data_IF_362066976953
#
_entry.id   IF_362066976953
#
_cell.length_a   1.000
_cell.length_b   1.000
_cell.length_c   1.000
_cell.angle_alpha   90.00
_cell.angle_beta   90.00
_cell.angle_gamma   90.00
#
_symmetry.space_group_name_H-M   'P 1'
#
loop_
_entity.id
_entity.type
_entity.pdbx_description
1 polymer ?
#
# COMPACT_ATOMS: atom_id res chain seq x y z
N UNK A 1 7.51 6.95 -7.99
CA UNK A 1 6.69 8.40 -8.00
C UNK A 1 7.96 9.46 -8.45
N UNK A 2 9.06 9.69 -8.13
CA UNK A 2 9.67 10.66 -8.00
C UNK A 2 9.87 10.55 -9.94
N UNK A 3 9.56 9.69 -10.95
CA UNK A 3 9.46 9.89 -12.48
C UNK A 3 8.27 10.31 -13.13
N UNK A 4 7.36 10.88 -11.81
CA UNK A 4 6.13 11.64 -12.37
C UNK A 4 6.35 13.07 -12.22
N UNK A 5 7.77 13.30 -11.46
CA UNK A 5 7.75 14.26 -11.49
C UNK A 5 7.83 15.13 -13.25
N UNK A 6 8.42 15.10 -14.24
CA UNK A 6 8.38 15.18 -15.86
C UNK A 6 7.43 15.58 -16.22
N UNK A 7 6.43 14.96 -16.15
CA UNK A 7 5.45 14.73 -17.07
C UNK A 7 4.14 14.92 -16.11
N UNK A 8 4.31 14.72 -14.83
CA UNK A 8 2.54 15.84 -14.24
C UNK A 8 2.45 17.15 -14.05
N UNK A 9 1.91 18.13 -14.01
CA UNK A 9 2.18 19.20 -13.73
C UNK A 9 2.44 19.51 -12.14
N UNK A 10 1.77 18.74 -11.60
CA UNK A 10 2.65 18.94 -9.61
C UNK A 10 2.73 17.86 -9.46
N UNK A 11 3.53 17.12 -8.46
CA UNK A 11 4.12 16.37 -7.34
C UNK A 11 3.85 16.49 -6.43
N UNK A 12 3.11 16.34 -5.62
CA UNK A 12 2.62 16.20 -4.09
C UNK A 12 3.15 14.55 -3.34
N UNK A 13 3.94 14.48 -2.31
CA UNK A 13 4.65 13.03 -1.80
C UNK A 13 3.64 13.30 -0.11
N UNK A 14 3.12 12.69 0.25
CA UNK A 14 3.01 12.07 1.21
C UNK A 14 3.03 11.33 2.19
N UNK A 15 3.95 11.41 3.11
CA UNK A 15 4.49 10.32 4.33
C UNK A 15 3.99 10.47 5.98
N UNK A 16 3.62 9.44 6.33
CA UNK A 16 3.52 9.65 7.94
C UNK A 16 4.36 10.34 8.72
N UNK A 17 5.51 10.01 8.20
CA UNK A 17 6.66 10.48 9.12
C UNK A 17 8.08 11.53 7.84
N UNK A 18 9.18 11.98 8.31
CA UNK A 18 9.65 12.46 7.75
C UNK A 18 11.12 11.38 6.93
N UNK A 19 11.04 10.45 7.62
CA UNK A 19 12.23 9.37 7.73
C UNK A 19 11.54 8.04 6.33
N UNK A 20 12.32 7.95 5.65
CA UNK A 20 12.60 6.88 4.90
C UNK A 20 13.04 5.82 4.82
N UNK A 21 12.53 4.37 4.52
CA UNK A 21 13.59 3.04 4.44
C UNK A 21 13.99 2.90 3.01
N UNK A 22 13.28 3.21 2.18
CA UNK A 22 13.74 3.84 0.32
C UNK A 22 15.68 3.46 0.19
N UNK A 23 15.67 2.83 -0.53
CA UNK A 23 17.17 2.88 -1.34
C UNK A 23 17.71 4.65 -1.29
N UNK A 24 18.78 4.79 -0.75
CA UNK A 24 19.57 5.87 -0.14
C UNK A 24 19.50 7.23 -1.13
N UNK A 25 19.59 6.64 -2.64
CA UNK A 25 20.01 7.49 -3.72
C UNK A 25 18.69 7.98 -3.85
N UNK A 26 17.66 7.41 -4.22
CA UNK A 26 16.28 7.63 -4.25
C UNK A 26 15.60 8.60 -3.19
N UNK A 27 16.25 8.49 -1.98
CA UNK A 27 15.60 9.76 -1.06
C UNK A 27 16.50 10.90 -0.97
N UNK A 28 18.05 10.64 -1.52
CA UNK A 28 18.58 11.99 -1.63
C UNK A 28 18.00 13.04 -3.37
N UNK A 29 17.81 12.33 -4.16
CA UNK A 29 16.90 12.55 -4.94
C UNK A 29 15.51 13.36 -5.37
N UNK A 30 14.39 12.85 -3.93
CA UNK A 30 13.27 13.43 -3.93
C UNK A 30 13.95 14.80 -3.30
N UNK A 31 14.78 14.38 -1.54
CA UNK A 31 15.37 15.88 -1.46
C UNK A 31 15.67 16.82 -2.11
N UNK A 32 16.19 16.38 -3.19
CA UNK A 32 17.42 17.39 -3.84
C UNK A 32 15.43 17.88 -5.12
N UNK A 33 14.60 17.30 -5.35
CA UNK A 33 13.59 17.73 -6.28
C UNK A 33 12.76 18.71 -5.38
N UNK A 34 12.63 18.33 -3.76
CA UNK A 34 12.54 19.06 -3.13
C UNK A 34 12.52 20.70 -2.87
N UNK A 35 14.03 20.46 -2.41
CA UNK A 35 15.06 21.77 -2.53
C UNK A 35 14.73 22.62 -3.75
N UNK A 36 14.83 21.91 -5.13
CA UNK A 36 14.35 22.53 -6.29
C UNK A 36 12.94 23.32 -6.62
N UNK A 37 12.17 22.97 -5.67
CA UNK A 37 10.77 22.79 -5.94
C UNK A 37 9.80 22.79 -7.12
N UNK A 38 10.71 21.25 -7.02
CA UNK A 38 9.89 20.35 -8.30
C UNK A 38 9.13 19.52 -7.86
N UNK A 39 8.95 19.34 -6.40
CA UNK A 39 8.18 18.28 -5.96
C UNK A 39 8.00 18.93 -4.32
N UNK A 40 6.80 18.88 -3.68
CA UNK A 40 6.03 19.19 -3.03
C UNK A 40 5.94 18.05 -1.51
N UNK A 41 7.00 17.53 -0.43
CA UNK A 41 6.83 17.03 0.49
C UNK A 41 6.02 17.36 1.81
N UNK A 42 4.86 16.74 2.01
CA UNK A 42 4.05 16.62 3.37
C UNK A 42 4.39 15.92 4.23
N UNK A 43 4.62 15.84 5.89
CA UNK A 43 4.75 14.78 6.63
C UNK A 43 3.61 14.74 7.31
N UNK A 44 2.33 13.70 7.31
CA UNK A 44 0.90 13.25 7.30
C UNK A 44 0.43 12.16 6.78
N UNK A 45 -1.01 12.52 7.39
CA UNK A 45 -1.79 11.39 6.18
C UNK A 45 -2.85 11.89 5.76
N UNK A 46 -3.51 11.60 4.85
CA UNK A 46 -4.47 11.70 3.87
C UNK A 46 -5.69 11.48 4.78
N UNK A 47 -6.53 12.12 5.11
CA UNK A 47 -7.80 12.32 5.77
C UNK A 47 -9.26 12.21 5.28
N UNK A 48 -9.20 13.04 3.90
CA UNK A 48 -10.31 13.19 3.19
C UNK A 48 -9.83 13.43 1.73
N UNK A 49 -10.71 13.02 1.04
CA UNK A 49 -11.15 13.38 -0.51
C UNK A 49 -11.77 14.07 -1.25
N UNK A 50 -12.08 15.39 -1.98
CA UNK A 50 -12.67 16.00 -2.13
C UNK A 50 -12.97 15.93 -3.83
N UNK A 51 -14.12 15.71 -4.41
CA UNK A 51 -14.26 15.50 -5.83
C UNK A 51 -15.84 15.31 -6.07
N UNK A 52 -16.15 15.34 -7.53
CA UNK A 52 -17.47 14.52 -8.32
C UNK A 52 -17.26 14.58 -9.31
N UNK A 53 -18.61 13.06 -9.21
CA UNK A 53 -18.57 12.09 -10.23
C UNK A 53 -17.31 11.20 -10.00
N UNK A 54 -16.81 10.39 -9.50
CA UNK A 54 -15.35 10.02 -9.30
C UNK A 54 -13.92 10.60 -10.14
N UNK A 55 -14.22 11.91 -10.03
CA UNK A 55 -13.04 12.90 -10.12
C UNK A 55 -12.56 13.40 -9.13
N UNK A 56 -10.82 13.22 -8.54
CA UNK A 56 -10.60 13.85 -7.61
C UNK A 56 -10.16 15.55 -7.90
N UNK A 57 -10.57 16.14 -7.17
CA UNK A 57 -10.07 17.45 -7.13
C UNK A 57 -9.15 18.41 -6.26
N UNK A 58 -9.21 17.06 -4.79
CA UNK A 58 -8.49 17.40 -3.91
C UNK A 58 -8.36 16.46 -2.41
N UNK A 59 -6.81 16.40 -1.94
CA UNK A 59 -7.15 15.46 -0.93
C UNK A 59 -6.67 16.36 0.57
N UNK A 60 -7.29 16.24 1.43
CA UNK A 60 -6.99 16.57 2.75
C UNK A 60 -5.92 15.93 3.64
N UNK A 61 -4.37 16.57 3.94
CA UNK A 61 -3.80 16.01 4.30
C UNK A 61 -3.68 16.67 6.26
N UNK A 62 -3.76 15.51 7.08
CA UNK A 62 -3.33 15.69 8.39
C UNK A 62 -2.22 15.68 8.84
N UNK A 63 -1.29 16.87 9.13
CA UNK A 63 0.12 16.80 9.20
C UNK A 63 -0.09 17.19 11.00
N UNK A 64 1.65 17.48 11.40
CA UNK A 64 1.75 18.11 12.73
C UNK A 64 1.12 19.36 12.91
N UNK A 65 1.00 20.07 11.82
CA UNK A 65 0.57 21.48 11.95
C UNK A 65 -0.94 22.25 12.19
N UNK A 66 -1.90 20.89 11.62
CA UNK A 66 -3.19 20.86 11.21
C UNK A 66 -3.29 20.41 9.93
N UNK A 67 -4.80 20.38 9.20
CA UNK A 67 -5.06 19.88 8.10
C UNK A 67 -4.90 20.77 7.28
N UNK A 68 -4.16 20.22 6.04
CA UNK A 68 -4.09 21.30 4.80
C UNK A 68 -4.60 20.63 3.45
N UNK A 69 -5.85 21.30 2.75
CA UNK A 69 -6.05 20.74 1.30
C UNK A 69 -5.19 21.04 0.26
N UNK A 70 -4.82 19.67 -0.47
CA UNK A 70 -3.80 19.92 -1.25
C UNK A 70 -4.60 19.79 -2.82
N UNK A 71 -4.70 20.76 -3.73
CA UNK A 71 -5.36 20.50 -4.61
C UNK A 71 -4.76 19.27 -5.72
N UNK A 72 -5.38 17.74 -6.56
CA UNK A 72 -4.81 16.96 -6.63
C UNK A 72 -5.92 16.28 -7.24
N UNK A 73 -5.45 15.48 -9.03
CA UNK A 73 -5.81 15.15 -9.83
C UNK A 73 -6.29 13.60 -9.82
N UNK A 74 -5.52 13.18 -9.09
CA UNK A 74 -4.90 11.75 -9.12
C UNK A 74 -4.54 11.67 -7.41
N UNK A 75 -4.39 10.44 -7.27
CA UNK A 75 -4.11 9.73 -5.99
C UNK A 75 -3.73 8.45 -5.87
N UNK A 76 -2.41 8.07 -6.23
CA UNK A 76 -1.71 6.92 -5.81
C UNK A 76 -1.29 6.26 -4.84
N UNK A 77 -1.91 5.44 -4.50
CA UNK A 77 -1.37 5.14 -2.80
C UNK A 77 -0.47 4.02 -2.91
N UNK A 78 0.49 4.05 -2.04
CA UNK A 78 1.40 2.92 -2.20
C UNK A 78 2.32 2.83 -0.78
N UNK A 79 1.14 1.74 -0.17
CA UNK A 79 1.13 1.86 1.38
C UNK A 79 2.02 0.47 1.54
N UNK A 80 2.66 -0.56 0.48
CA UNK A 80 3.19 -1.93 0.28
C UNK A 80 1.68 -2.97 -0.10
N UNK A 81 1.70 -4.02 0.18
CA UNK A 81 1.09 -5.19 -0.17
C UNK A 81 0.22 -5.62 1.29
N UNK A 82 -0.50 -6.00 1.50
CA UNK A 82 -1.33 -6.93 2.56
C UNK A 82 -1.66 -8.40 1.71
N UNK A 83 -1.31 -9.35 2.40
CA UNK A 83 -1.49 -10.90 2.16
C UNK A 83 -3.20 -11.34 2.44
N UNK A 84 -3.51 -11.33 1.53
CA UNK A 84 -5.34 -11.71 2.06
C UNK A 84 -5.42 -13.08 1.18
N UNK A 85 -6.10 -14.18 1.68
CA UNK A 85 -6.17 -15.39 1.43
C UNK A 85 -6.70 -15.49 -0.23
N UNK A 86 -7.55 -14.49 -0.41
CA UNK A 86 -7.55 -14.47 -1.56
C UNK A 86 -8.31 -15.47 -2.43
N UNK A 87 -8.64 -15.65 -3.44
CA UNK A 87 -9.08 -17.08 -4.55
C UNK A 87 -9.35 -18.07 -3.29
N UNK A 88 -8.61 -18.33 -2.78
CA UNK A 88 -8.23 -19.69 -2.07
C UNK A 88 -9.48 -20.09 -1.20
N UNK A 89 -10.07 -19.03 -0.37
CA UNK A 89 -11.10 -18.91 0.47
C UNK A 89 -11.90 -19.41 -0.52
N UNK A 90 -12.58 -19.32 -1.27
CA UNK A 90 -13.80 -19.45 -2.21
C UNK A 90 -13.76 -21.16 -2.65
N UNK A 91 -12.47 -22.00 -2.54
CA UNK A 91 -12.42 -23.13 -2.84
C UNK A 91 -12.73 -24.45 -2.24
N UNK A 92 -13.71 -24.04 -1.14
CA UNK A 92 -14.41 -24.85 0.19
C UNK A 92 -13.62 -25.62 0.33
N UNK A 93 -12.29 -25.45 0.78
CA UNK A 93 -11.25 -25.73 1.73
C UNK A 93 -12.23 -25.43 3.05
N UNK A 94 -11.59 -26.18 3.98
CA UNK A 94 -11.88 -26.48 5.38
C UNK A 94 -10.31 -25.01 5.90
N UNK A 95 -11.02 -24.46 6.26
CA UNK A 95 -10.11 -23.33 6.80
C UNK A 95 -10.02 -23.49 8.21
N UNK A 96 -8.69 -23.21 9.22
CA UNK A 96 -8.43 -22.81 10.42
C UNK A 96 -7.53 -21.66 10.52
N UNK A 97 -8.35 -20.49 11.02
CA UNK A 97 -7.70 -19.17 10.97
C UNK A 97 -7.21 -18.65 9.98
N UNK A 98 -7.47 -19.12 9.00
CA UNK A 98 -7.21 -18.75 7.42
C UNK A 98 -5.76 -19.28 6.97
N UNK A 99 -5.89 -20.73 7.97
CA UNK A 99 -4.97 -21.61 7.34
C UNK A 99 -5.57 -22.90 6.74
N UNK A 100 -5.11 -23.59 6.01
CA UNK A 100 -5.58 -25.11 5.39
C UNK A 100 -4.58 -25.97 6.50
N UNK A 101 -5.48 -26.74 7.47
CA UNK A 101 -5.32 -28.01 8.02
C UNK A 101 -5.02 -29.48 6.75
N UNK A 102 -4.20 -30.02 7.63
CA UNK A 102 -3.18 -30.72 6.40
C UNK A 102 -3.03 -32.11 7.31
N UNK A 103 -3.16 -33.03 7.14
CA UNK A 103 -2.12 -34.42 7.55
C UNK A 103 -0.84 -33.87 8.19
N UNK A 104 -0.17 -34.60 8.80
CA UNK A 104 1.30 -34.47 9.34
C UNK A 104 2.46 -35.54 8.62
N UNK A 105 1.71 -36.78 8.09
CA UNK A 105 2.61 -37.39 7.14
C UNK A 105 2.71 -36.69 5.63
N UNK A 106 1.77 -36.91 5.03
CA UNK A 106 1.41 -36.10 3.73
C UNK A 106 0.98 -34.75 2.60
N UNK A 107 1.00 -34.11 4.48
CA UNK A 107 0.47 -32.47 4.10
C UNK A 107 -0.54 -32.55 2.95
N UNK A 108 -1.49 -33.88 3.32
CA UNK A 108 -2.75 -33.21 2.22
C UNK A 108 -3.91 -33.15 2.95
N UNK A 109 -4.70 -32.08 2.04
CA UNK A 109 -5.99 -31.50 2.73
C UNK A 109 -7.10 -32.37 3.21
N UNK A 110 -8.51 -31.90 3.06
CA UNK A 110 -9.25 -32.64 3.28
C UNK A 110 -9.54 -33.24 1.78
N UNK A 111 -9.09 -32.64 0.88
CA UNK A 111 -9.80 -32.90 -0.34
C UNK A 111 -8.94 -33.99 -1.01
N UNK A 112 -8.68 -35.17 -1.35
CA UNK A 112 -8.05 -36.38 -2.08
C UNK A 112 -7.27 -35.52 -3.15
N UNK A 113 -5.91 -35.37 -3.37
CA UNK A 113 -5.22 -34.95 -4.47
C UNK A 113 -4.99 -33.24 -4.53
N UNK A 114 -5.21 -32.75 -3.35
CA UNK A 114 -4.61 -32.06 -2.74
C UNK A 114 -3.81 -31.40 -1.65
N UNK A 115 -3.10 -30.34 -1.69
CA UNK A 115 -1.86 -30.33 -0.67
C UNK A 115 -1.50 -28.96 -0.52
N UNK A 116 -1.25 -28.91 0.80
CA UNK A 116 -0.64 -27.54 1.44
C UNK A 116 0.75 -27.47 2.25
N UNK A 117 1.57 -26.78 1.66
CA UNK A 117 2.50 -26.77 2.28
C UNK A 117 3.09 -25.61 2.56
N UNK A 118 4.49 -25.11 3.73
CA UNK A 118 4.36 -23.76 3.90
C UNK A 118 3.55 -23.36 5.10
N UNK A 119 3.67 -21.34 5.18
CA UNK A 119 3.54 -20.95 5.85
C UNK A 119 1.82 -20.79 5.94
N UNK A 120 0.88 -21.67 5.19
CA UNK A 120 -0.55 -21.60 4.15
C UNK A 120 -0.77 -22.62 4.92
N UNK A 121 -0.13 -23.90 5.50
CA UNK A 121 -0.69 -24.86 6.25
C UNK A 121 -0.86 -24.39 7.83
N UNK A 122 -1.84 -25.67 8.34
CA UNK A 122 -2.00 -26.09 9.45
C UNK A 122 -1.81 -27.32 9.94
N UNK A 123 -1.19 -27.47 10.99
CA UNK A 123 -1.19 -28.77 11.85
C UNK A 123 -0.75 -28.41 13.52
N UNK A 124 -0.87 -29.43 14.65
CA UNK A 124 -0.97 -29.60 15.95
C UNK A 124 0.37 -30.14 16.26
#
# INVERSE_FOLDING_TARGET
>A
TLNLQPVAKSVTLVHRRPEFRAAPDSVNKMYAMQEMKELDFHVGQVTGLTGTNGHLSAATIKGPDGDTEVPCTRLLPFFGLTMKLGPIAEWGLNLHENLIPVDTEKFQTSVPGIFAVGDINWYP
#
